data_IF_161773664598
#
_entry.id   IF_161773664598
#
_cell.length_a   1.000
_cell.length_b   1.000
_cell.length_c   1.000
_cell.angle_alpha   90.00
_cell.angle_beta   90.00
_cell.angle_gamma   90.00
#
_symmetry.space_group_name_H-M   'P 1'
#
loop_
_entity.id
_entity.type
_entity.pdbx_description
1 polymer ?
#
# COMPACT_ATOMS: atom_id res chain seq x y z
N UNK A 1 28.91 -13.61 -1.54
CA UNK A 1 29.27 -12.76 -0.91
C UNK A 1 28.77 -13.75 0.64
N UNK A 2 29.25 -12.82 1.79
CA UNK A 2 28.34 -13.33 3.01
C UNK A 2 27.41 -12.92 3.09
N UNK A 3 25.95 -13.13 3.31
CA UNK A 3 24.47 -13.19 3.35
C UNK A 3 24.30 -11.41 3.47
N UNK A 4 24.94 -11.02 4.64
CA UNK A 4 24.99 -9.98 5.34
C UNK A 4 25.46 -9.07 4.13
N UNK A 5 26.46 -9.17 4.05
CA UNK A 5 27.08 -7.73 3.06
C UNK A 5 26.24 -7.87 1.88
N UNK A 6 25.94 -9.06 1.23
CA UNK A 6 24.95 -9.17 -0.09
C UNK A 6 23.33 -8.11 0.25
N UNK A 7 23.03 -8.42 1.57
CA UNK A 7 21.78 -7.67 1.95
C UNK A 7 22.11 -6.10 2.03
N UNK A 8 23.05 -5.54 2.58
CA UNK A 8 23.73 -4.04 2.84
C UNK A 8 24.49 -3.78 1.70
N UNK A 9 24.27 -4.56 0.73
CA UNK A 9 25.13 -3.75 -0.66
C UNK A 9 23.51 -3.74 -1.22
N UNK A 10 22.92 -4.13 -1.42
CA UNK A 10 21.22 -4.55 -1.99
C UNK A 10 20.63 -3.09 -1.43
N UNK A 11 20.40 -3.13 0.22
CA UNK A 11 19.87 -1.85 0.46
C UNK A 11 20.77 -0.13 0.03
N UNK A 12 21.90 -0.47 0.23
CA UNK A 12 22.54 0.67 -0.70
C UNK A 12 22.44 0.91 -1.99
N UNK A 13 22.06 0.17 -3.06
CA UNK A 13 21.74 0.37 -4.42
C UNK A 13 20.45 0.90 -4.14
N UNK A 14 19.38 0.22 -3.32
CA UNK A 14 18.02 0.68 -3.57
C UNK A 14 18.23 2.26 -3.04
N UNK A 15 18.95 2.51 -1.84
CA UNK A 15 19.26 3.99 -1.50
C UNK A 15 19.42 4.80 -2.76
N UNK A 16 20.39 4.47 -3.54
CA UNK A 16 20.79 5.45 -4.44
C UNK A 16 20.12 5.66 -5.39
N UNK A 17 19.51 4.33 -5.69
CA UNK A 17 18.02 4.15 -6.97
C UNK A 17 16.78 4.98 -6.64
N UNK A 18 16.41 4.71 -6.02
CA UNK A 18 14.65 4.97 -5.71
C UNK A 18 15.09 6.46 -5.83
N UNK A 19 13.51 6.64 -6.37
CA UNK A 19 13.18 8.08 -6.85
C UNK A 19 12.72 8.68 -5.97
N UNK A 20 13.42 10.13 -5.16
CA UNK A 20 13.42 10.85 -4.44
C UNK A 20 12.24 11.33 -4.69
N UNK A 21 11.88 11.95 -6.16
CA UNK A 21 10.83 12.89 -6.70
C UNK A 21 9.95 12.06 -6.01
N UNK A 22 9.45 10.96 -6.64
CA UNK A 22 7.97 10.53 -5.78
C UNK A 22 8.26 10.00 -4.40
N UNK A 23 9.06 10.00 -3.52
CA UNK A 23 9.04 9.82 -2.38
C UNK A 23 8.37 11.36 -1.51
N UNK A 24 9.48 12.32 -2.15
CA UNK A 24 8.52 14.01 -1.49
C UNK A 24 7.18 14.54 -2.17
N UNK A 25 6.92 13.99 -3.38
CA UNK A 25 5.26 14.12 -3.92
C UNK A 25 4.69 13.13 -2.80
N UNK A 26 4.59 11.54 -2.76
CA UNK A 26 3.98 11.68 -1.58
C UNK A 26 4.03 11.91 0.09
N UNK A 27 4.73 12.58 0.47
CA UNK A 27 5.26 13.30 1.36
C UNK A 27 4.23 14.74 1.28
N UNK A 28 4.46 15.15 0.60
CA UNK A 28 3.39 16.44 0.39
C UNK A 28 1.82 15.78 0.15
N UNK A 29 1.22 15.22 -0.69
CA UNK A 29 -0.39 14.59 -0.62
C UNK A 29 -0.54 14.41 0.53
N UNK A 30 0.60 13.67 1.57
CA UNK A 30 0.33 12.96 2.82
C UNK A 30 -0.28 14.31 3.78
N UNK A 31 0.82 15.35 3.68
CA UNK A 31 0.61 16.61 3.98
C UNK A 31 -0.56 17.29 3.89
N UNK A 32 -1.38 17.11 2.38
CA UNK A 32 -2.51 17.91 2.03
C UNK A 32 -3.59 16.91 2.38
N UNK A 33 -3.70 15.56 2.85
CA UNK A 33 -4.55 14.56 3.07
C UNK A 33 -4.60 15.37 4.72
N UNK A 34 -3.30 15.42 5.73
CA UNK A 34 -3.80 16.07 6.75
C UNK A 34 -4.87 17.71 6.43
N UNK A 35 -4.29 17.64 6.18
CA UNK A 35 -5.01 19.64 5.65
C UNK A 35 -6.68 19.64 5.51
N UNK A 36 -6.88 18.97 4.49
CA UNK A 36 -8.02 18.46 4.32
C UNK A 36 -9.04 17.47 5.68
N UNK A 37 -8.39 17.44 6.31
CA UNK A 37 -8.62 16.57 7.36
C UNK A 37 -9.48 14.70 6.89
N UNK A 38 -8.67 14.44 5.37
CA UNK A 38 -8.76 12.81 5.23
C UNK A 38 -8.22 12.33 6.02
N UNK A 39 -8.89 10.76 6.01
CA UNK A 39 -8.34 9.55 6.39
C UNK A 39 -7.47 9.23 5.64
N UNK A 40 -6.53 8.40 5.97
CA UNK A 40 -5.86 7.29 5.60
C UNK A 40 -6.05 6.27 5.86
N UNK A 41 -6.05 5.47 4.79
CA UNK A 41 -6.40 3.84 4.84
C UNK A 41 -4.99 3.05 3.94
N UNK A 42 -4.41 2.21 5.28
CA UNK A 42 -2.97 1.44 4.78
C UNK A 42 -3.34 0.13 4.46
N UNK A 43 -3.06 -0.50 3.24
CA UNK A 43 -3.44 -1.50 2.58
C UNK A 43 -2.11 -2.51 2.29
N UNK A 44 -1.96 -3.99 3.13
CA UNK A 44 -0.90 -4.49 2.93
C UNK A 44 -1.64 -5.96 3.37
N UNK A 45 -0.79 -6.88 2.62
CA UNK A 45 -0.69 -8.46 2.70
C UNK A 45 0.31 -8.93 3.54
N UNK A 46 0.64 -10.08 4.46
CA UNK A 46 1.63 -10.78 4.65
C UNK A 46 2.80 -9.88 5.08
N UNK A 47 4.15 -9.62 5.38
CA UNK A 47 4.72 -8.78 5.48
C UNK A 47 4.44 -7.49 5.89
N UNK A 48 3.64 -6.90 4.40
CA UNK A 48 3.06 -5.89 4.32
C UNK A 48 2.39 -5.05 4.85
N UNK A 49 1.08 -6.23 5.60
CA UNK A 49 0.44 -6.26 6.94
C UNK A 49 1.06 -5.80 7.87
N UNK A 50 2.22 -5.95 8.37
CA UNK A 50 3.02 -5.90 9.15
C UNK A 50 3.31 -4.35 9.42
N UNK A 51 3.96 -4.26 7.83
CA UNK A 51 4.63 -2.44 7.88
C UNK A 51 3.46 -1.74 7.98
N UNK A 52 2.15 -2.46 7.14
CA UNK A 52 1.08 -1.16 7.22
C UNK A 52 0.50 -0.89 9.03
N UNK A 53 0.16 -2.12 9.38
CA UNK A 53 -0.23 -1.39 11.29
C UNK A 53 1.20 -0.82 11.63
N UNK A 54 2.10 -1.43 11.49
CA UNK A 54 3.14 -0.32 12.38
C UNK A 54 3.06 1.12 11.93
N UNK A 55 3.07 1.30 10.45
CA UNK A 55 2.57 2.87 9.57
C UNK A 55 1.62 3.52 10.19
N UNK A 56 0.67 2.54 10.55
CA UNK A 56 -0.56 3.26 11.41
C UNK A 56 -0.24 4.12 12.66
N UNK A 57 0.75 3.66 13.65
CA UNK A 57 1.33 4.36 14.81
C UNK A 57 1.68 5.71 14.40
N UNK A 58 2.56 5.46 13.42
CA UNK A 58 3.38 6.56 13.04
C UNK A 58 2.48 7.53 12.18
N UNK A 59 1.70 7.42 11.56
CA UNK A 59 0.56 8.35 10.63
C UNK A 59 -0.20 9.05 11.96
N UNK A 60 -0.45 8.40 12.53
CA UNK A 60 -1.49 8.72 13.89
C UNK A 60 -0.52 9.98 15.01
N UNK A 61 0.13 9.48 15.21
CA UNK A 61 0.94 9.82 16.26
C UNK A 61 1.86 11.02 16.54
N UNK A 62 2.54 10.87 14.75
CA UNK A 62 3.70 11.67 14.68
C UNK A 62 3.05 12.79 13.48
N UNK A 63 2.42 12.10 12.34
CA UNK A 63 1.95 13.21 11.39
C UNK A 63 0.34 13.81 11.86
N UNK A 64 -0.26 12.99 12.85
CA UNK A 64 -1.45 13.38 13.02
C UNK A 64 -2.61 13.56 12.38
N UNK A 65 -2.58 12.42 11.31
CA UNK A 65 -3.39 11.69 10.02
C UNK A 65 -4.04 10.63 10.61
N UNK A 66 -5.79 10.60 10.79
CA UNK A 66 -6.65 9.89 11.00
C UNK A 66 -6.25 8.64 10.10
N UNK A 67 -5.70 7.53 10.22
CA UNK A 67 -5.19 6.37 9.53
C UNK A 67 -5.58 4.80 10.19
N UNK A 68 -5.56 4.05 8.95
CA UNK A 68 -6.37 2.90 9.80
C UNK A 68 -5.84 1.46 8.82
N UNK A 69 -5.27 0.36 9.70
CA UNK A 69 -5.16 -0.70 8.56
C UNK A 69 -6.02 -1.72 8.56
N UNK A 70 -6.71 -2.17 7.46
CA UNK A 70 -7.95 -3.29 7.54
C UNK A 70 -7.60 -4.56 8.51
N UNK A 71 -6.35 -4.75 8.02
CA UNK A 71 -5.54 -5.98 8.58
C UNK A 71 -5.31 -6.29 10.40
N UNK A 72 -5.76 -5.09 11.14
CA UNK A 72 -5.37 -4.90 12.21
C UNK A 72 -6.35 -5.89 13.23
N UNK A 73 -7.37 -5.39 12.53
CA UNK A 73 -9.11 -6.52 12.86
C UNK A 73 -9.13 -7.71 12.15
N UNK A 74 -8.24 -8.96 12.90
CA UNK A 74 -8.19 -9.86 12.49
C UNK A 74 -9.84 -10.57 12.32
N UNK A 75 -10.46 -10.46 13.20
CA UNK A 75 -12.00 -11.01 12.92
C UNK A 75 -12.44 -10.46 11.99
N UNK A 76 -12.39 -9.30 11.97
CA UNK A 76 -13.15 -9.10 10.78
C UNK A 76 -12.71 -9.46 9.40
N UNK A 77 -11.30 -9.34 9.10
CA UNK A 77 -10.26 -9.88 7.83
C UNK A 77 -10.87 -11.21 7.64
N UNK A 78 -10.62 -12.34 8.60
CA UNK A 78 -10.80 -13.55 8.03
C UNK A 78 -12.57 -13.94 7.85
N UNK A 79 -13.40 -13.24 8.81
CA UNK A 79 -14.99 -13.10 8.41
C UNK A 79 -15.34 -12.77 6.98
N UNK A 80 -14.62 -11.66 6.44
CA UNK A 80 -15.19 -11.37 5.27
C UNK A 80 -14.04 -12.54 4.47
N UNK A 81 -12.49 -12.75 4.37
CA UNK A 81 -12.24 -14.01 3.71
C UNK A 81 -12.78 -14.91 3.69
N UNK A 82 -13.51 -15.86 5.06
CA UNK A 82 -14.14 -16.76 4.82
C UNK A 82 -15.84 -16.54 4.11
N UNK A 83 -16.75 -15.38 4.61
CA UNK A 83 -17.76 -15.25 3.93
C UNK A 83 -18.50 -14.66 2.21
N UNK A 84 -16.93 -13.68 2.23
CA UNK A 84 -17.29 -12.95 0.76
C UNK A 84 -16.02 -13.18 0.36
N UNK A 85 -14.80 -14.19 0.58
CA UNK A 85 -13.98 -14.40 -0.50
C UNK A 85 -12.51 -13.22 -0.15
N UNK A 86 -11.48 -13.86 -0.49
CA UNK A 86 -10.47 -12.86 -0.44
C UNK A 86 -10.11 -12.07 -1.03
N UNK A 87 -10.43 -11.62 -2.29
CA UNK A 87 -10.29 -10.54 -3.08
C UNK A 87 -11.52 -9.41 -2.73
N UNK A 88 -12.66 -9.57 -1.62
CA UNK A 88 -13.48 -8.37 -1.27
C UNK A 88 -13.02 -7.73 0.16
N UNK A 89 -12.13 -8.23 1.32
CA UNK A 89 -11.55 -8.22 2.40
C UNK A 89 -11.17 -6.68 2.21
N UNK A 90 -10.66 -5.89 1.54
CA UNK A 90 -10.23 -4.59 1.67
C UNK A 90 -11.40 -3.54 1.06
N UNK A 91 -11.97 -3.87 -0.10
CA UNK A 91 -13.11 -3.06 -0.51
C UNK A 91 -14.46 -3.07 0.30
N UNK A 92 -15.15 -3.94 0.73
CA UNK A 92 -15.60 -4.28 1.94
C UNK A 92 -15.82 -3.40 2.88
N UNK A 93 -14.39 -3.36 3.72
CA UNK A 93 -13.96 -2.89 4.95
C UNK A 93 -14.02 -1.34 4.58
N UNK A 94 -13.55 -0.80 3.33
CA UNK A 94 -13.52 0.35 3.18
C UNK A 94 -14.90 1.11 2.65
N UNK A 95 -15.58 0.39 1.62
CA UNK A 95 -17.29 0.59 1.60
C UNK A 95 -17.82 0.87 3.11
N UNK A 96 -17.84 -0.09 4.05
CA UNK A 96 -18.61 0.06 5.27
C UNK A 96 -17.50 1.74 5.95
N UNK A 97 -16.28 1.98 5.66
CA UNK A 97 -15.97 2.67 6.51
C UNK A 97 -16.36 4.01 5.50
N UNK A 98 -16.67 4.08 4.49
CA UNK A 98 -17.64 5.32 4.04
C UNK A 98 -16.27 5.65 2.95
N UNK A 99 -15.28 5.09 2.57
CA UNK A 99 -14.64 5.88 1.28
C UNK A 99 -14.96 6.75 0.70
N UNK A 100 -14.62 8.25 0.59
CA UNK A 100 -14.76 9.25 -0.04
C UNK A 100 -13.61 9.92 -0.83
N UNK A 101 -13.85 11.10 -1.33
CA UNK A 101 -13.05 11.89 -2.39
C UNK A 101 -12.09 12.95 -1.43
N UNK A 102 -12.68 12.36 0.11
CA UNK A 102 -11.33 13.43 0.61
C UNK A 102 -10.50 12.28 1.17
N UNK A 103 -10.31 11.30 1.56
CA UNK A 103 -9.49 10.07 1.60
C UNK A 103 -8.55 9.75 0.84
N UNK A 104 -7.74 9.34 1.26
CA UNK A 104 -7.09 8.15 0.22
C UNK A 104 -6.65 6.84 1.34
N UNK A 105 -5.83 6.39 -0.05
CA UNK A 105 -5.44 4.58 0.56
C UNK A 105 -4.07 4.80 -0.08
N UNK A 106 -2.87 4.14 0.98
CA UNK A 106 -1.81 4.00 0.72
C UNK A 106 -1.38 2.22 0.85
N UNK A 107 -1.03 1.78 -0.80
CA UNK A 107 -0.98 0.20 -0.51
C UNK A 107 0.69 -0.05 -0.39
N UNK A 108 0.94 -1.01 0.39
CA UNK A 108 2.07 -1.70 0.60
C UNK A 108 2.39 -3.33 0.02
N UNK A 109 2.78 -3.38 -1.24
CA UNK A 109 3.03 -4.31 -1.78
C UNK A 109 4.05 -4.98 -2.50
N UNK A 110 4.72 -5.87 -2.36
CA UNK A 110 5.81 -6.08 -3.71
C UNK A 110 5.59 -6.26 -4.81
N UNK A 111 4.51 -6.72 -5.17
CA UNK A 111 3.73 -7.19 -6.38
C UNK A 111 2.59 -5.95 -7.02
N UNK A 112 2.31 -4.71 -6.08
CA UNK A 112 1.44 -4.01 -6.76
C UNK A 112 0.11 -4.39 -6.84
N UNK A 113 -0.17 -5.91 -7.53
CA UNK A 113 -1.70 -6.45 -7.96
C UNK A 113 -1.28 -6.76 -9.19
N UNK A 114 -2.61 -7.94 -9.73
CA UNK A 114 -2.62 -8.43 -11.55
C UNK A 114 -3.52 -9.60 -11.31
N UNK A 115 -4.77 -9.51 -12.03
CA UNK A 115 -5.63 -10.06 -11.65
C UNK A 115 -5.48 -10.79 -12.78
N UNK A 116 -4.95 -10.73 -14.13
CA UNK A 116 -4.52 -12.06 -15.01
C UNK A 116 -3.81 -13.32 -14.32
N UNK A 117 -2.82 -13.06 -13.39
CA UNK A 117 -2.18 -13.52 -12.60
C UNK A 117 -2.32 -13.91 -11.06
N UNK A 118 -3.66 -13.80 -10.82
CA UNK A 118 -4.40 -13.78 -9.32
C UNK A 118 -3.31 -13.03 -8.66
N UNK A 119 -2.76 -12.31 -8.54
CA UNK A 119 -1.59 -11.47 -7.71
C UNK A 119 -2.97 -10.55 -7.11
N UNK A 120 -2.66 -10.84 -5.63
CA UNK A 120 -3.41 -9.71 -4.58
C UNK A 120 -4.35 -8.95 -5.13
N UNK A 121 -5.30 -9.74 -5.77
CA UNK A 121 -6.92 -9.58 -6.25
C UNK A 121 -7.43 -8.54 -5.21
N UNK A 122 -7.74 -8.86 -3.98
CA UNK A 122 -7.89 -7.92 -3.28
C UNK A 122 -7.38 -6.35 -3.23
N UNK A 123 -6.64 -6.56 -3.61
CA UNK A 123 -5.26 -4.82 -3.41
C UNK A 123 -6.29 -4.26 -4.57
N UNK A 124 -6.31 -5.25 -5.68
CA UNK A 124 -6.47 -4.38 -7.56
C UNK A 124 -8.15 -4.07 -7.03
N UNK A 125 -9.06 -4.69 -6.00
CA UNK A 125 -10.15 -4.23 -6.16
C UNK A 125 -10.49 -3.60 -5.32
N UNK A 126 -9.87 -2.82 -3.74
CA UNK A 126 -9.55 -1.74 -3.23
C UNK A 126 -9.38 -0.48 -3.83
N UNK A 127 -8.20 -0.48 -4.76
CA UNK A 127 -8.05 0.56 -5.28
C UNK A 127 -8.79 1.04 -6.71
N UNK A 128 -9.35 -0.29 -7.34
CA UNK A 128 -10.77 0.29 -8.24
C UNK A 128 -11.53 0.97 -7.42
N UNK A 129 -11.98 0.40 -6.42
CA UNK A 129 -12.91 1.32 -5.55
C UNK A 129 -12.82 3.33 -5.43
N UNK A 130 -11.50 2.80 -4.98
CA UNK A 130 -10.60 3.89 -4.13
C UNK A 130 -10.95 5.23 -5.44
N UNK A 131 -10.46 4.86 -6.35
CA UNK A 131 -10.71 5.76 -8.09
C UNK A 131 -12.02 5.83 -8.17
N UNK A 132 -12.96 4.98 -7.87
CA UNK A 132 -14.52 5.00 -8.45
C UNK A 132 -15.12 6.19 -7.28
N UNK A 133 -14.50 6.07 -6.65
CA UNK A 133 -15.27 6.77 -5.29
C UNK A 133 -14.35 8.59 -5.34
N UNK A 134 -13.21 8.71 -6.39
CA UNK A 134 -12.62 9.64 -6.47
C UNK A 134 -11.58 9.96 -4.98
N UNK A 135 -11.50 9.02 -4.27
CA UNK A 135 -10.18 8.86 -3.27
C UNK A 135 -9.20 8.63 -3.89
N UNK A 136 -7.80 9.84 -3.41
CA UNK A 136 -6.70 9.37 -3.57
C UNK A 136 -5.95 7.90 -3.79
N UNK A 137 -5.23 7.43 -4.73
CA UNK A 137 -4.40 6.01 -4.37
C UNK A 137 -3.08 6.44 -4.29
N UNK A 138 -2.42 6.05 -3.49
CA UNK A 138 -0.72 6.25 -3.54
C UNK A 138 -0.20 4.72 -3.31
N UNK A 139 1.09 4.32 -3.09
CA UNK A 139 1.26 3.20 -2.97
C UNK A 139 3.33 3.34 -2.98
N UNK A 140 3.54 2.32 -2.25
CA UNK A 140 5.27 1.82 -1.88
C UNK A 140 5.24 0.46 -2.56
N UNK A 141 5.64 0.00 -3.68
CA UNK A 141 5.80 -0.74 -4.57
C UNK A 141 6.74 -1.44 -5.00
N UNK A 142 6.79 -2.96 -5.27
CA UNK A 142 8.34 -3.45 -5.94
C UNK A 142 7.95 -3.89 -7.60
N UNK A 143 7.08 -3.54 -8.09
CA UNK A 143 6.59 -3.56 -9.35
C UNK A 143 6.16 -2.81 -10.81
N UNK A 144 6.61 -2.20 -11.06
CA UNK A 144 5.91 -0.88 -11.93
C UNK A 144 4.95 -1.52 -12.85
N UNK A 145 4.94 -2.54 -13.59
CA UNK A 145 3.64 -3.05 -14.25
C UNK A 145 2.41 -3.96 -13.24
N UNK A 146 2.88 -3.69 -11.50
CA UNK A 146 1.58 -4.13 -10.82
C UNK A 146 1.05 -2.86 -11.17
N UNK A 147 -0.66 -3.42 -10.46
CA UNK A 147 -2.13 -2.70 -10.90
C UNK A 147 -1.35 -1.10 -10.35
N UNK A 148 -1.35 -1.37 -8.95
CA UNK A 148 -1.76 -0.36 -8.67
C UNK A 148 -0.38 1.09 -8.80
N UNK A 149 0.53 0.44 -9.74
CA UNK A 149 1.99 1.50 -9.71
C UNK A 149 1.48 2.11 -11.02
N UNK A 150 0.13 1.48 -12.00
CA UNK A 150 -0.45 1.75 -13.02
C UNK A 150 -1.25 2.95 -13.32
N UNK A 151 -2.17 2.99 -12.19
CA UNK A 151 -3.03 3.68 -11.90
C UNK A 151 -3.39 3.99 -10.35
N UNK A 152 -2.37 3.93 -9.78
CA UNK A 152 -2.32 5.41 -8.39
C UNK A 152 -1.69 6.91 -9.27
N UNK A 153 -1.98 7.39 -8.05
CA UNK A 153 -1.70 8.86 -8.13
C UNK A 153 -0.22 9.28 -7.83
N UNK A 154 0.09 8.92 -6.90
CA UNK A 154 1.68 8.98 -6.24
C UNK A 154 1.76 7.53 -5.57
N UNK A 155 3.21 6.75 -6.38
CA UNK A 155 3.61 5.95 -6.18
C UNK A 155 4.84 5.96 -6.52
N UNK A 156 5.68 5.34 -5.08
CA UNK A 156 7.17 5.19 -5.79
C UNK A 156 7.17 3.64 -5.28
N UNK A 157 8.21 3.39 -6.78
CA UNK A 157 8.42 2.33 -7.13
C UNK A 157 10.23 1.78 -5.96
N UNK A 158 9.99 0.90 -5.45
CA UNK A 158 11.41 0.33 -5.14
C UNK A 158 11.84 -0.28 -6.26
N UNK A 159 13.34 -0.02 -6.34
CA UNK A 159 14.05 -0.63 -7.63
C UNK A 159 14.28 -1.98 -7.28
N UNK A 160 14.05 -2.89 -8.32
CA UNK A 160 14.75 -4.29 -8.14
C UNK A 160 16.32 -4.54 -8.29
N UNK A 161 16.74 -4.42 -7.62
CA UNK A 161 18.26 -5.24 -7.37
C UNK A 161 18.60 -6.70 -6.81
N UNK A 162 17.76 -7.42 -7.11
CA UNK A 162 17.90 -8.97 -6.79
C UNK A 162 16.78 -9.48 -7.44
N UNK A 163 16.75 -10.06 -8.13
CA UNK A 163 15.53 -10.92 -8.86
C UNK A 163 15.19 -12.07 -7.85
N UNK A 164 16.06 -12.85 -7.21
CA UNK A 164 15.60 -13.59 -5.98
C UNK A 164 14.60 -13.02 -5.11
N UNK A 165 14.73 -12.08 -4.75
CA UNK A 165 14.11 -11.38 -3.38
C UNK A 165 13.07 -10.57 -4.05
N UNK A 166 12.36 -10.92 -5.49
CA UNK A 166 10.89 -10.52 -5.98
C UNK A 166 10.19 -11.98 -5.62
N UNK A 167 9.44 -11.96 -4.99
CA UNK A 167 7.93 -12.70 -4.70
C UNK A 167 7.42 -12.74 -6.17
N UNK A 168 6.90 -13.96 -6.75
CA UNK A 168 6.45 -14.30 -7.97
C UNK A 168 5.12 -13.36 -8.07
#
# INVERSE_FOLDING_TARGET
MAHAADFFAGASDISRRIDTTKIEALAAELASLRERKGRLFILGVGGSAGNAGHAVNDFRKLCGIETYAPTDNVSELTARTNDEGWETVFVEWLKVSRLSQNDAILVFSVGGGNLERNISPNLVAAVRHAKDVGAKVFGVVGKEHGYTAQVGDVVVVVPVVSDALVTP
#
